data_IF_451523262937
#
_entry.id   IF_451523262937
#
_cell.length_a   1.000
_cell.length_b   1.000
_cell.length_c   1.000
_cell.angle_alpha   90.00
_cell.angle_beta   90.00
_cell.angle_gamma   90.00
#
_symmetry.space_group_name_H-M   'P 1'
#
loop_
_entity.id
_entity.type
_entity.pdbx_description
1 polymer ?
#
# COMPACT_ATOMS: atom_id res chain seq x y z
N UNK A 1 2.49 -11.34 -0.56
CA UNK A 1 1.37 -10.77 -1.05
C UNK A 1 0.67 -10.44 -1.76
N UNK A 2 -1.08 -10.84 -1.75
CA UNK A 2 -1.71 -10.57 -2.87
C UNK A 2 -3.01 -9.83 -2.33
N UNK A 3 -3.22 -8.74 -3.24
CA UNK A 3 -3.91 -8.04 -3.02
C UNK A 3 -5.12 -8.72 -4.04
N UNK A 4 -6.52 -8.56 -2.83
CA UNK A 4 -7.63 -9.30 -3.76
C UNK A 4 -8.62 -8.19 -4.19
N UNK A 5 -8.81 -7.03 -3.09
CA UNK A 5 -10.06 -5.74 -3.50
C UNK A 5 -9.13 -4.83 -2.80
N UNK A 6 -9.63 -3.50 -3.43
CA UNK A 6 -9.58 -2.22 -2.51
C UNK A 6 -10.33 -0.98 -2.78
N UNK A 7 -10.70 -0.87 -1.44
CA UNK A 7 -11.69 -0.03 -1.59
C UNK A 7 -11.29 1.60 -1.06
N UNK A 8 -11.26 2.75 -1.94
CA UNK A 8 -10.99 3.86 -1.73
C UNK A 8 -12.40 4.76 -1.27
N UNK A 9 -12.31 5.33 0.44
CA UNK A 9 -13.25 6.29 1.28
C UNK A 9 -13.03 7.48 0.48
N UNK A 10 -11.80 8.25 0.00
CA UNK A 10 -11.02 9.20 -0.41
C UNK A 10 -10.04 9.43 -0.45
N UNK A 11 -9.38 9.74 -1.64
CA UNK A 11 -8.08 9.84 -1.85
C UNK A 11 -7.69 10.45 -3.16
N UNK A 12 -6.95 11.65 -3.27
CA UNK A 12 -6.69 12.91 -4.35
C UNK A 12 -8.52 13.00 -5.02
N UNK A 13 -8.32 12.34 -6.05
CA UNK A 13 -9.65 12.20 -6.93
C UNK A 13 -10.37 11.34 -6.94
N UNK A 14 -10.32 10.38 -6.24
CA UNK A 14 -11.13 9.05 -6.55
C UNK A 14 -11.81 9.38 -4.95
N UNK A 15 -13.30 9.31 -4.95
CA UNK A 15 -14.20 9.02 -3.78
C UNK A 15 -15.06 8.03 -4.08
N UNK A 16 -15.44 7.26 -2.47
CA UNK A 16 -16.19 5.94 -2.87
C UNK A 16 -15.96 5.02 -4.07
N UNK A 17 -14.81 4.33 -4.25
CA UNK A 17 -14.24 3.22 -5.50
C UNK A 17 -13.89 2.24 -4.74
N UNK A 18 -14.39 1.33 -5.52
CA UNK A 18 -13.86 -0.29 -5.23
C UNK A 18 -13.71 -0.50 -6.28
N UNK A 19 -12.38 -1.65 -6.43
CA UNK A 19 -11.51 -2.02 -7.62
C UNK A 19 -11.17 -3.49 -7.33
N UNK A 20 -11.94 -4.58 -7.98
CA UNK A 20 -11.34 -5.89 -7.36
C UNK A 20 -10.73 -6.46 -8.59
N UNK A 21 -9.36 -7.55 -8.04
CA UNK A 21 -8.53 -7.93 -9.10
C UNK A 21 -8.70 -9.09 -9.17
N UNK A 22 -8.41 -9.59 -10.50
CA UNK A 22 -7.88 -11.38 -10.49
C UNK A 22 -7.12 -11.25 -9.98
N UNK A 23 -7.41 -13.05 -9.95
CA UNK A 23 -5.99 -13.69 -8.94
C UNK A 23 -4.77 -13.63 -8.87
N UNK A 24 -4.61 -13.89 -10.76
CA UNK A 24 -3.35 -14.03 -11.19
C UNK A 24 -3.34 -13.00 -11.62
N UNK A 25 -3.61 -12.01 -12.56
CA UNK A 25 -2.97 -11.09 -13.15
C UNK A 25 -3.96 -9.90 -13.52
N UNK A 26 -3.79 -8.35 -12.98
CA UNK A 26 -4.78 -7.19 -13.39
C UNK A 26 -3.55 -6.40 -13.90
N UNK A 27 -4.03 -6.28 -15.00
CA UNK A 27 -3.67 -5.06 -15.57
C UNK A 27 -4.82 -3.47 -15.51
N UNK A 28 -4.48 -2.67 -15.23
CA UNK A 28 -5.24 -1.15 -15.00
C UNK A 28 -4.69 -0.22 -16.17
N UNK A 29 -5.81 -0.14 -17.34
CA UNK A 29 -5.64 1.07 -18.13
C UNK A 29 -6.45 2.10 -17.79
N UNK A 30 -5.70 3.16 -18.55
CA UNK A 30 -6.26 4.25 -18.70
C UNK A 30 -5.06 5.63 -19.09
N UNK A 31 -5.66 6.13 -20.17
CA UNK A 31 -5.65 7.41 -20.99
C UNK A 31 -4.81 8.38 -19.93
N UNK A 32 -4.79 8.29 -18.70
CA UNK A 32 -4.51 9.26 -17.89
C UNK A 32 -3.35 8.50 -16.89
N UNK A 33 -2.19 8.81 -16.72
CA UNK A 33 -1.59 7.95 -15.80
C UNK A 33 -1.55 8.44 -14.33
N UNK A 34 -1.83 9.74 -14.47
CA UNK A 34 -2.38 10.70 -12.72
C UNK A 34 -3.05 9.22 -11.99
N UNK A 35 -4.19 8.41 -12.80
CA UNK A 35 -5.11 7.61 -11.93
C UNK A 35 -4.19 6.25 -11.72
N UNK A 36 -2.99 5.74 -12.42
CA UNK A 36 -2.45 4.87 -11.84
C UNK A 36 -1.92 5.27 -10.75
N UNK A 37 -1.15 6.12 -10.79
CA UNK A 37 -0.01 6.42 -9.67
C UNK A 37 -0.77 6.68 -8.24
N UNK A 38 -1.76 7.35 -8.49
CA UNK A 38 -2.96 7.67 -7.18
C UNK A 38 -3.30 6.60 -6.32
N UNK A 39 -3.54 5.14 -7.61
CA UNK A 39 -3.78 4.04 -6.91
C UNK A 39 -2.52 3.03 -5.99
N UNK A 40 -1.22 3.40 -6.87
CA UNK A 40 -0.16 2.95 -6.22
C UNK A 40 0.28 3.33 -4.82
N UNK A 41 -0.30 5.15 -5.01
CA UNK A 41 0.47 5.48 -4.03
C UNK A 41 -1.17 5.35 -2.89
N UNK A 42 -2.25 5.03 -3.15
CA UNK A 42 -3.00 4.51 -2.10
C UNK A 42 -2.53 3.07 -1.56
N UNK A 43 -2.53 2.27 -2.08
CA UNK A 43 -1.78 1.13 -1.96
C UNK A 43 -0.92 1.40 -0.82
N UNK A 44 0.48 2.27 -1.24
CA UNK A 44 1.64 2.30 0.07
C UNK A 44 1.11 2.97 0.85
N UNK A 45 0.18 4.06 0.53
CA UNK A 45 -0.59 4.95 2.28
C UNK A 45 -1.03 3.86 3.32
N UNK A 46 -1.91 3.02 2.17
CA UNK A 46 -2.69 2.27 3.71
C UNK A 46 -1.74 1.22 4.13
N UNK A 47 -0.49 0.43 3.15
CA UNK A 47 0.01 -0.61 4.15
C UNK A 47 1.26 -0.03 5.12
N UNK A 48 1.69 1.44 4.51
CA UNK A 48 2.75 2.42 5.08
C UNK A 48 2.76 3.24 6.13
N UNK A 49 1.72 3.85 5.77
CA UNK A 49 1.13 5.23 6.21
C UNK A 49 0.84 6.10 5.18
N UNK A 50 -0.08 7.15 5.69
CA UNK A 50 -0.05 8.52 4.59
C UNK A 50 1.37 9.79 4.92
N UNK A 51 1.27 10.20 3.79
CA UNK A 51 2.63 11.07 3.66
C UNK A 51 1.96 12.26 4.76
N UNK A 52 2.86 12.65 5.28
CA UNK A 52 2.82 13.80 6.38
C UNK A 52 3.36 15.35 5.66
N UNK A 53 2.98 16.27 6.20
CA UNK A 53 3.01 17.54 5.59
C UNK A 53 4.21 18.07 5.56
N UNK A 54 5.07 17.45 6.18
CA UNK A 54 6.43 17.62 5.77
C UNK A 54 7.54 16.35 4.76
N UNK A 55 6.51 15.84 4.39
CA UNK A 55 7.22 14.85 3.14
C UNK A 55 7.45 15.50 1.98
N UNK A 56 8.11 14.98 1.02
CA UNK A 56 8.44 14.91 -0.14
C UNK A 56 6.92 14.81 -1.09
N UNK A 57 6.64 13.67 -0.76
CA UNK A 57 5.28 13.10 -1.36
C UNK A 57 4.13 14.03 -1.34
N UNK A 58 3.25 14.02 -1.99
CA UNK A 58 2.05 14.68 -1.63
C UNK A 58 1.22 13.82 -0.94
N UNK A 59 0.64 14.66 -0.47
CA UNK A 59 -0.47 14.66 0.43
C UNK A 59 -1.46 14.67 -0.20
N UNK A 60 -2.08 13.42 -0.70
CA UNK A 60 -3.06 13.56 -1.58
C UNK A 60 -5.24 13.18 -0.76
N UNK A 61 -5.18 14.18 0.20
CA UNK A 61 -6.66 14.11 1.02
C UNK A 61 -7.72 14.60 0.13
N UNK A 62 -8.72 13.99 0.11
CA UNK A 62 -10.02 14.65 -0.78
C UNK A 62 -10.09 15.97 -0.50
N UNK A 63 -10.60 16.79 -1.99
CA UNK A 63 -11.21 18.15 -1.60
C UNK A 63 -11.91 18.11 -0.77
N UNK A 64 -13.43 17.20 -0.83
CA UNK A 64 -14.81 17.67 -0.72
C UNK A 64 -14.70 16.50 0.61
N UNK A 65 -15.15 17.11 1.80
CA UNK A 65 -15.93 16.16 2.97
C UNK A 65 -15.65 15.05 3.25
N UNK A 66 -15.18 14.02 2.19
CA UNK A 66 -15.00 12.31 2.70
C UNK A 66 -13.90 12.19 3.43
N UNK A 67 -14.11 11.34 3.78
CA UNK A 67 -12.76 10.54 4.76
C UNK A 67 -11.71 9.97 3.91
N UNK A 68 -10.38 10.79 4.33
CA UNK A 68 -9.23 10.23 4.05
C UNK A 68 -8.97 9.19 4.27
N UNK A 69 -8.70 8.27 3.30
CA UNK A 69 -8.19 6.78 3.20
C UNK A 69 -9.05 5.63 2.94
N UNK A 70 -9.41 4.41 3.56
CA UNK A 70 -9.81 3.42 2.62
C UNK A 70 -9.16 1.93 3.32
N UNK A 71 -9.40 1.23 2.40
CA UNK A 71 -9.27 -0.76 3.01
C UNK A 71 -8.49 -1.26 1.56
N UNK A 72 -7.34 -2.92 2.22
CA UNK A 72 -6.82 -2.81 1.52
C UNK A 72 -7.71 -4.64 1.64
N UNK A 73 -8.05 -5.17 0.90
CA UNK A 73 -8.55 -7.02 0.96
C UNK A 73 -7.29 -7.65 0.58
N UNK A 74 -6.64 -8.36 1.56
CA UNK A 74 -5.29 -8.99 1.07
C UNK A 74 -5.00 -10.41 1.99
N UNK A 75 -4.33 -10.71 1.13
CA UNK A 75 -3.83 -12.52 1.39
C UNK A 75 -2.72 -12.02 1.83
N UNK A 76 -1.95 -12.66 2.61
CA UNK A 76 -0.38 -12.08 3.15
C UNK A 76 0.37 -13.91 2.81
N UNK A 77 1.89 -13.94 3.05
CA UNK A 77 2.82 -15.38 2.36
C UNK A 77 2.66 -16.48 3.04
N UNK A 78 2.08 -16.25 4.44
CA UNK A 78 1.64 -17.31 5.28
C UNK A 78 0.05 -17.54 4.78
N UNK A 79 -0.91 -17.54 3.88
CA UNK A 79 -2.08 -17.58 4.23
C UNK A 79 -3.37 -16.47 4.31
N UNK A 80 -2.81 -15.51 5.75
CA UNK A 80 -3.32 -15.49 6.43
C UNK A 80 -4.38 -14.04 5.35
N UNK A 81 -5.52 -14.33 5.33
CA UNK A 81 -6.17 -13.18 4.81
C UNK A 81 -6.65 -11.98 5.68
N UNK A 82 -6.84 -11.24 5.61
CA UNK A 82 -7.22 -9.97 6.20
C UNK A 82 -7.36 -8.55 5.10
N UNK A 83 -8.30 -7.33 6.19
CA UNK A 83 -9.02 -6.19 5.63
C UNK A 83 -7.73 -5.53 6.20
N UNK A 84 -6.78 -4.62 5.88
CA UNK A 84 -6.07 -3.75 6.31
C UNK A 84 -6.81 -2.30 5.66
N UNK A 85 -7.63 -1.67 6.91
CA UNK A 85 -7.73 -0.34 6.83
C UNK A 85 -7.15 0.68 7.56
N UNK A 86 -7.13 2.10 6.76
CA UNK A 86 -6.05 3.21 7.78
C UNK A 86 -7.01 4.51 7.13
N UNK A 87 -7.17 5.44 8.14
CA UNK A 87 -8.07 6.58 7.65
C UNK A 87 -7.66 7.58 8.36
N UNK A 88 -7.84 8.81 8.25
CA UNK A 88 -7.49 10.09 8.58
C UNK A 88 -6.87 10.00 10.60
N UNK A 89 -5.94 10.33 10.83
CA UNK A 89 -6.12 10.48 12.36
C UNK A 89 -4.58 11.08 13.13
N UNK A 90 -3.72 10.10 13.78
CA UNK A 90 -2.16 10.40 14.22
C UNK A 90 -1.74 11.01 12.19
N UNK A 91 -0.29 11.34 12.48
CA UNK A 91 0.20 11.84 11.33
C UNK A 91 0.37 10.76 10.40
N UNK A 92 0.54 9.23 10.03
CA UNK A 92 0.54 8.68 9.39
C UNK A 92 -0.88 8.20 9.46
N UNK A 93 -1.77 8.22 9.72
CA UNK A 93 -3.00 8.00 9.84
C UNK A 93 -3.30 6.85 10.75
N UNK A 94 -4.92 6.38 11.17
CA UNK A 94 -4.65 5.22 12.00
C UNK A 94 -5.21 4.13 11.37
N UNK A 95 -4.42 2.91 11.61
CA UNK A 95 -4.61 1.16 10.95
C UNK A 95 -5.35 0.45 12.10
N UNK A 96 -6.06 -0.23 11.28
CA UNK A 96 -6.75 -1.43 11.77
C UNK A 96 -7.15 -2.53 10.82
N UNK A 97 -6.57 -3.37 11.51
CA UNK A 97 -6.38 -4.73 10.98
C UNK A 97 -7.50 -6.47 10.94
N UNK A 98 -8.44 -6.15 9.90
CA UNK A 98 -9.52 -6.93 10.55
C UNK A 98 -9.25 -8.52 9.97
N UNK A 99 -9.02 -9.66 11.14
CA UNK A 99 -9.05 -10.90 10.71
C UNK A 99 -10.03 -11.60 10.33
N UNK A 100 -10.34 -12.66 9.87
CA UNK A 100 -11.75 -13.33 9.93
C UNK A 100 -12.02 -14.33 10.62
N UNK A 101 -11.55 -14.42 12.09
CA UNK A 101 -11.91 -14.82 12.97
C UNK A 101 -12.41 -13.42 13.87
N UNK A 102 -12.27 -12.94 13.82
CA UNK A 102 -12.95 -10.93 14.60
C UNK A 102 -12.09 -10.42 15.14
N UNK A 103 -10.91 -10.33 15.04
CA UNK A 103 -9.82 -10.01 15.87
C UNK A 103 -9.31 -8.86 15.12
N UNK A 104 -9.12 -7.55 16.10
CA UNK A 104 -8.19 -6.49 15.24
C UNK A 104 -7.18 -6.47 15.54
N UNK A 105 -5.94 -5.94 14.87
CA UNK A 105 -4.66 -6.15 14.97
C UNK A 105 -4.44 -4.62 14.44
N UNK A 106 -3.23 -4.00 14.87
CA UNK A 106 -2.30 -2.92 14.86
C UNK A 106 -1.21 -2.73 13.74
N UNK A 107 -0.79 -1.94 13.78
CA UNK A 107 0.46 -1.13 12.82
C UNK A 107 1.75 -2.19 13.05
N UNK A 108 1.79 -2.70 14.37
CA UNK A 108 2.80 -3.82 14.95
C UNK A 108 2.68 -4.69 14.02
N UNK A 109 1.72 -5.27 14.27
CA UNK A 109 1.23 -6.78 13.33
C UNK A 109 1.49 -7.11 12.44
N UNK A 110 0.56 -5.29 11.80
CA UNK A 110 1.23 -5.54 9.99
C UNK A 110 2.59 -5.18 9.59
N UNK A 111 3.43 -4.62 10.02
CA UNK A 111 5.06 -4.84 10.36
C UNK A 111 5.69 -5.90 10.40
N UNK A 112 5.00 -6.68 10.83
CA UNK A 112 5.76 -8.05 11.32
C UNK A 112 4.76 -8.70 10.01
N UNK A 113 3.92 -8.87 9.57
CA UNK A 113 3.57 -9.38 8.38
C UNK A 113 4.02 -8.97 7.01
N UNK A 114 4.36 -7.70 7.02
CA UNK A 114 5.24 -7.28 6.01
C UNK A 114 6.53 -7.20 5.85
N UNK A 115 7.30 -8.25 6.75
CA UNK A 115 8.68 -8.35 7.35
C UNK A 115 9.69 -7.30 7.61
N UNK A 116 8.90 -6.32 8.14
CA UNK A 116 9.42 -4.97 8.42
C UNK A 116 10.66 -4.18 6.89
N UNK A 117 9.79 -5.05 5.97
CA UNK A 117 10.18 -4.16 4.79
C UNK A 117 9.44 -2.75 4.78
N UNK A 118 10.70 -1.78 4.04
CA UNK A 118 10.21 -0.29 4.38
C UNK A 118 9.82 0.00 3.02
N UNK A 119 9.01 0.88 3.17
CA UNK A 119 8.03 1.96 1.87
C UNK A 119 8.95 1.51 0.61
N UNK A 120 9.97 2.54 0.86
CA UNK A 120 11.21 2.29 -0.64
C UNK A 120 11.74 1.27 -0.89
N UNK A 121 11.82 0.17 -0.35
CA UNK A 121 12.14 -1.21 -0.58
C UNK A 121 10.89 -1.44 -1.49
N UNK A 122 10.13 -1.85 -0.67
CA UNK A 122 8.54 -2.11 -1.66
C UNK A 122 7.70 -1.35 -2.83
N UNK A 123 8.42 -0.43 -2.99
CA UNK A 123 7.82 0.39 -3.89
C UNK A 123 8.99 0.39 -5.12
N UNK A 124 10.54 -0.05 -4.67
CA UNK A 124 11.28 -0.36 -6.10
C UNK A 124 11.28 -2.05 -6.03
N UNK A 125 10.68 -2.68 -5.41
CA UNK A 125 10.61 -4.29 -5.66
C UNK A 125 9.19 -4.32 -6.77
N UNK A 126 8.29 -3.84 -5.88
CA UNK A 126 6.88 -4.27 -6.44
C UNK A 126 5.84 -3.52 -6.92
N UNK A 127 6.52 -2.26 -7.40
CA UNK A 127 5.76 -1.07 -7.76
C UNK A 127 6.30 -0.57 -8.42
N UNK A 128 6.11 -0.01 -9.79
CA UNK A 128 7.34 0.34 -11.32
C UNK A 128 6.52 1.29 -11.84
N UNK A 129 6.53 2.30 -11.92
CA UNK A 129 6.87 3.80 -12.50
C UNK A 129 7.79 3.76 -13.87
N UNK A 130 7.40 4.43 -14.94
CA UNK A 130 8.55 4.94 -15.52
C UNK A 130 9.63 5.50 -15.16
N UNK A 131 9.13 6.26 -14.06
CA UNK A 131 10.47 7.55 -13.10
C UNK A 131 10.59 6.18 -12.55
N UNK A 132 10.16 5.59 -11.81
CA UNK A 132 10.98 4.36 -10.83
C UNK A 132 11.53 3.47 -11.20
N UNK A 133 11.79 3.33 -12.48
CA UNK A 133 12.84 2.11 -13.21
C UNK A 133 13.76 2.82 -13.18
N UNK A 134 14.06 4.22 -13.50
CA UNK A 134 15.13 4.98 -13.87
C UNK A 134 15.79 5.24 -12.54
N UNK A 135 15.04 5.61 -11.31
CA UNK A 135 15.63 5.68 -10.23
C UNK A 135 15.31 4.69 -8.98
N UNK A 136 15.54 3.14 -9.47
CA UNK A 136 15.38 2.26 -9.06
C UNK A 136 16.88 1.85 -8.16
N UNK A 137 17.85 2.24 -8.06
CA UNK A 137 18.79 2.08 -7.18
C UNK A 137 19.08 3.44 -6.19
N UNK A 138 18.54 4.24 -6.45
CA UNK A 138 18.38 5.22 -5.40
C UNK A 138 16.65 4.53 -4.15
N UNK A 139 15.90 3.82 -4.66
CA UNK A 139 15.03 3.49 -3.94
C UNK A 139 15.35 2.42 -3.16
N UNK A 140 16.15 1.83 -3.63
CA UNK A 140 16.58 0.08 -3.15
C UNK A 140 17.69 1.04 -1.61
N UNK A 141 17.44 -0.08 -0.93
CA UNK A 141 17.68 -0.08 0.53
C UNK A 141 18.17 -1.58 0.49
N UNK A 142 20.00 -1.98 0.28
CA UNK A 142 20.71 -2.85 -0.18
C UNK A 142 20.30 -3.77 0.90
N UNK A 143 20.55 -3.37 2.40
CA UNK A 143 20.03 -4.36 3.52
C UNK A 143 19.34 -5.08 3.64
N UNK A 144 18.01 -4.45 3.20
CA UNK A 144 16.73 -4.69 3.56
C UNK A 144 16.07 -5.17 2.01
N UNK A 145 17.02 -5.29 1.09
CA UNK A 145 16.34 -6.16 0.21
C UNK A 145 16.90 -7.31 0.02
N UNK A 146 18.54 -7.58 0.25
CA UNK A 146 18.92 -8.39 0.94
C UNK A 146 18.49 -9.71 1.56
N UNK A 147 18.02 -9.25 3.14
CA UNK A 147 17.02 -9.50 3.91
C UNK A 147 15.83 -10.15 3.11
N UNK A 148 15.29 -9.11 2.38
CA UNK A 148 13.85 -9.77 2.04
C UNK A 148 14.33 -11.01 0.86
N UNK A 149 15.37 -10.95 0.08
CA UNK A 149 15.30 -11.65 -0.65
C UNK A 149 16.10 -13.04 -0.19
N UNK A 150 16.76 -12.95 0.91
CA UNK A 150 17.30 -14.36 1.57
C UNK A 150 15.86 -15.42 2.59
N UNK A 151 14.92 -14.26 2.90
CA UNK A 151 13.79 -14.70 3.65
C UNK A 151 13.00 -15.44 2.77
N UNK A 152 12.57 -14.85 1.16
CA UNK A 152 12.33 -15.26 0.15
C UNK A 152 12.51 -16.49 -0.50
N UNK A 153 13.53 -16.99 -0.04
CA UNK A 153 14.22 -17.80 -0.84
C UNK A 153 15.19 -18.38 -1.69
N UNK A 154 15.43 -16.56 -2.25
CA UNK A 154 15.83 -16.45 -3.63
C UNK A 154 17.02 -15.75 -4.14
N UNK A 155 17.99 -16.42 -3.09
CA UNK A 155 19.46 -16.75 -2.68
C UNK A 155 19.96 -17.84 -2.18
#
# INVERSE_FOLDING_TARGET
MIIKSLEIYGYGQFVQRKIEFNRQFTEIFGENEAGKSTIQAFIHSILFGFPTKKSKEPRLEPRLGNQYGGKLSLIFDDGIEAEVERIKGSAHGDVKIYLKDGTIRDEVWLNKKLNYISKKTYQGIFSFDVLGLQDIHKNLDEEQLQDYLLEAGAL
#
